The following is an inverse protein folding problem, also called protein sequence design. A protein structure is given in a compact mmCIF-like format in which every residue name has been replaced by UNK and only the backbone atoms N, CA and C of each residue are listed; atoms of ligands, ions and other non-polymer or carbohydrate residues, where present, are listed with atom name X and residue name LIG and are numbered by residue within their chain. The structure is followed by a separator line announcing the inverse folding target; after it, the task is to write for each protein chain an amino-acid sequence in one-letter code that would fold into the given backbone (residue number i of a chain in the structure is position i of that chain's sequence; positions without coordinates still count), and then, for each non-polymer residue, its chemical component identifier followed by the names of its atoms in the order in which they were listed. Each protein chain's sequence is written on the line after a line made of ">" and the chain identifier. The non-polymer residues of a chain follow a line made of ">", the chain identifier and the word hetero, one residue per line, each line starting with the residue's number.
data_IF_628611772805
#
_entry.id   IF_628611772805
#
_cell.length_a   1.000
_cell.length_b   1.000
_cell.length_c   1.000
_cell.angle_alpha   90.00
_cell.angle_beta   90.00
_cell.angle_gamma   90.00
#
_symmetry.space_group_name_H-M   'P 1'
#
loop_
_entity.id
_entity.type
_entity.pdbx_description
1 polymer ?
#
# COMPACT_ATOMS: atom_id res chain seq x y z
N UNK A 1 -5.63 -2.08 13.57
CA UNK A 1 -4.56 -1.25 13.06
C UNK A 1 -3.31 -1.29 13.62
N UNK A 2 -3.47 -0.93 15.12
CA UNK A 2 -2.81 -0.75 15.87
C UNK A 2 -1.15 -1.48 15.74
N UNK A 3 -1.44 -2.92 15.52
CA UNK A 3 -0.68 -4.16 15.97
C UNK A 3 0.35 -3.90 14.23
N UNK A 4 -0.39 -3.56 13.10
CA UNK A 4 0.27 -3.37 11.97
C UNK A 4 1.06 -1.58 12.03
N UNK A 5 1.36 -0.99 12.78
CA UNK A 5 1.91 0.22 12.53
C UNK A 5 2.76 -0.33 13.63
N UNK A 6 2.93 -0.67 14.70
CA UNK A 6 3.51 -1.26 15.27
C UNK A 6 4.57 -1.83 15.10
N UNK A 7 4.34 -2.79 14.06
CA UNK A 7 5.12 -3.74 12.82
C UNK A 7 5.76 -2.58 12.33
N UNK A 8 5.25 -1.76 11.09
CA UNK A 8 5.65 -1.03 10.25
C UNK A 8 7.21 -0.09 11.28
N UNK A 9 6.50 0.78 12.51
CA UNK A 9 7.61 0.97 13.16
C UNK A 9 8.75 0.42 13.25
N UNK A 10 8.68 -1.07 13.34
CA UNK A 10 9.85 -1.67 13.79
C UNK A 10 10.96 -2.27 12.95
N UNK A 11 9.91 -2.15 11.74
CA UNK A 11 10.75 -2.99 10.70
C UNK A 11 10.78 -2.04 9.17
N UNK A 12 10.06 -1.07 8.57
CA UNK A 12 9.92 -0.24 7.75
C UNK A 12 10.86 0.37 6.95
N UNK A 13 11.52 1.78 8.46
CA UNK A 13 12.49 2.18 8.19
C UNK A 13 13.94 2.05 8.91
N UNK A 14 13.28 1.04 10.50
CA UNK A 14 14.34 0.79 11.22
C UNK A 14 15.08 -1.01 10.74
N UNK A 15 15.63 -1.50 11.56
CA UNK A 15 15.52 -2.89 11.72
C UNK A 15 16.46 -3.61 10.38
N UNK A 16 15.35 -4.18 9.53
CA UNK A 16 15.81 -4.49 7.89
C UNK A 16 15.63 -3.15 7.10
N UNK A 17 14.96 -2.37 7.17
CA UNK A 17 14.67 -1.35 6.66
C UNK A 17 14.05 -1.79 5.25
N UNK A 18 12.94 -2.30 5.08
CA UNK A 18 12.36 -2.62 4.01
C UNK A 18 11.82 -1.76 3.01
N UNK A 19 11.46 -0.87 3.39
CA UNK A 19 11.25 0.25 2.50
C UNK A 19 10.04 0.25 1.84
N UNK A 20 8.85 -0.06 1.87
CA UNK A 20 8.31 -0.12 1.26
C UNK A 20 6.87 0.68 1.27
N UNK A 21 6.85 1.56 2.29
CA UNK A 21 6.20 3.02 1.88
C UNK A 21 6.78 3.81 2.29
N UNK A 22 5.87 4.82 1.42
CA UNK A 22 6.20 6.35 0.85
C UNK A 22 5.48 7.14 2.32
N UNK A 23 4.59 6.82 2.45
CA UNK A 23 3.71 7.65 3.25
C UNK A 23 2.52 6.99 4.04
N UNK A 24 2.31 6.74 5.52
CA UNK A 24 1.79 6.43 6.67
C UNK A 24 0.58 7.57 6.50
N UNK A 25 -0.83 6.69 6.69
CA UNK A 25 -2.39 7.65 6.72
C UNK A 25 -2.54 7.40 8.43
N UNK A 26 -2.29 9.15 8.34
CA UNK A 26 -2.20 9.22 10.13
C UNK A 26 -3.50 9.15 10.50
N UNK A 27 -4.57 9.08 9.74
CA UNK A 27 -5.70 9.20 10.39
C UNK A 27 -6.51 7.53 10.33
N UNK A 28 -5.45 6.39 10.07
CA UNK A 28 -5.98 5.43 9.74
C UNK A 28 -6.29 4.61 11.13
N UNK A 29 -5.72 4.90 12.47
CA UNK A 29 -6.79 5.02 13.67
C UNK A 29 -7.76 4.86 13.90
N UNK A 30 -7.92 6.41 13.59
CA UNK A 30 -9.43 7.19 13.49
C UNK A 30 -10.34 6.62 12.67
N UNK A 31 -9.87 6.01 11.90
CA UNK A 31 -11.03 5.76 10.40
C UNK A 31 -11.09 3.87 11.41
N UNK A 32 -10.47 3.36 11.58
CA UNK A 32 -10.53 1.99 12.94
C UNK A 32 -11.23 2.45 13.86
N UNK A 33 -11.57 2.97 15.04
CA UNK A 33 -12.20 3.99 16.22
C UNK A 33 -13.47 4.14 15.34
N UNK A 34 -13.84 4.36 14.18
CA UNK A 34 -14.95 4.95 13.15
C UNK A 34 -15.69 3.84 13.11
N UNK A 35 -14.98 2.61 12.53
CA UNK A 35 -15.91 1.26 12.00
C UNK A 35 -16.48 0.51 13.06
N UNK A 36 -15.38 0.31 14.10
CA UNK A 36 -15.44 -0.20 16.01
C UNK A 36 -16.85 0.40 15.92
N UNK A 37 -17.46 1.35 15.97
CA UNK A 37 -18.75 1.55 16.67
C UNK A 37 -19.76 1.95 16.10
N UNK A 38 -19.05 1.83 14.18
CA UNK A 38 -20.36 1.77 13.34
C UNK A 38 -20.80 0.04 13.52
N UNK A 39 -19.75 -0.88 14.00
CA UNK A 39 -20.12 -2.00 14.02
C UNK A 39 -20.96 -2.61 15.24
N UNK A 40 -20.50 -2.05 16.29
CA UNK A 40 -21.36 -1.71 17.74
C UNK A 40 -22.90 -1.51 17.59
N UNK A 41 -23.02 -0.16 16.44
CA UNK A 41 -24.34 0.16 16.53
C UNK A 41 -25.13 -0.61 15.14
N UNK A 42 -24.93 -0.95 14.28
CA UNK A 42 -24.93 -1.57 13.09
C UNK A 42 -24.75 -2.70 12.41
N UNK A 43 -23.73 -3.11 12.78
CA UNK A 43 -22.87 -4.53 12.01
C UNK A 43 -21.73 -4.01 11.20
N UNK A 44 -21.38 -4.95 10.15
CA UNK A 44 -20.42 -4.43 9.68
C UNK A 44 -20.95 -3.10 8.00
N UNK A 45 -20.25 -2.50 7.65
CA UNK A 45 -20.75 -1.69 7.12
C UNK A 45 -20.28 -2.18 5.42
N UNK A 46 -19.67 -2.69 5.27
CA UNK A 46 -19.22 -4.03 3.98
C UNK A 46 -18.63 -5.00 3.86
N UNK A 47 -17.84 -5.55 3.27
CA UNK A 47 -17.11 -6.45 3.11
C UNK A 47 -16.20 -6.67 3.40
N UNK A 48 -14.98 -5.70 3.92
CA UNK A 48 -14.13 -5.53 3.59
C UNK A 48 -14.00 -4.20 5.11
N UNK A 49 -15.02 -4.42 6.33
CA UNK A 49 -15.11 -3.67 7.20
C UNK A 49 -13.75 -3.89 8.29
N UNK A 50 -13.28 -2.85 8.42
CA UNK A 50 -11.69 -3.01 9.18
C UNK A 50 -10.44 -3.57 8.77
N UNK A 51 -10.87 -3.98 7.40
CA UNK A 51 -9.41 -4.94 6.78
C UNK A 51 -8.38 -3.72 6.43
N UNK A 52 -7.28 -3.99 6.82
CA UNK A 52 -6.51 -2.51 6.85
C UNK A 52 -5.60 -3.11 5.40
N UNK A 53 -5.25 -2.31 4.56
CA UNK A 53 -5.00 -2.58 2.91
C UNK A 53 -4.20 -1.10 3.28
N UNK A 54 -2.91 -1.52 2.39
CA UNK A 54 -1.88 0.05 1.31
C UNK A 54 -2.12 -0.42 -0.39
N UNK A 55 -2.24 0.93 -0.71
CA UNK A 55 -2.33 1.58 -2.06
C UNK A 55 -1.11 1.79 -2.44
N UNK A 56 -0.65 1.44 -3.81
CA UNK A 56 0.11 1.62 -4.61
C UNK A 56 0.35 3.17 -4.73
N UNK A 57 1.45 3.55 -4.74
CA UNK A 57 1.26 5.41 -4.83
C UNK A 57 1.03 6.24 -6.07
N UNK A 58 0.26 5.59 -6.86
CA UNK A 58 0.09 6.04 -8.31
C UNK A 58 -1.47 6.11 -8.07
N UNK A 59 -2.25 5.84 -7.13
CA UNK A 59 -3.74 5.98 -7.17
C UNK A 59 -4.22 6.97 -5.94
N UNK A 60 -4.95 7.69 -6.38
CA UNK A 60 -5.06 8.87 -5.69
C UNK A 60 -6.13 8.58 -4.29
N UNK A 61 -5.36 9.04 -3.25
CA UNK A 61 -6.08 8.47 -1.71
C UNK A 61 -5.80 9.90 -1.29
N UNK A 62 -7.24 10.63 -1.32
CA UNK A 62 -7.71 12.15 -0.62
C UNK A 62 -7.13 12.22 0.68
N UNK A 63 -6.00 13.06 0.99
CA UNK A 63 -5.75 13.58 2.16
C UNK A 63 -3.60 12.82 2.29
N UNK A 64 -4.02 12.26 1.42
CA UNK A 64 -2.42 11.39 1.06
C UNK A 64 -1.73 12.34 0.24
N UNK A 65 -0.25 12.64 -0.36
CA UNK A 65 0.05 12.47 -1.52
C UNK A 65 -0.05 11.46 -2.96
N UNK A 66 0.12 12.03 -3.87
CA UNK A 66 0.10 11.19 -5.12
C UNK A 66 1.61 11.34 -5.23
N UNK A 67 2.94 10.48 -5.50
CA UNK A 67 4.37 11.12 -6.05
C UNK A 67 4.47 10.08 -6.87
N UNK A 68 3.80 9.20 -7.39
CA UNK A 68 4.88 8.42 -8.49
C UNK A 68 5.87 8.02 -8.16
N UNK A 69 6.83 7.97 -6.73
CA UNK A 69 8.10 7.75 -6.65
C UNK A 69 8.95 8.61 -7.02
N UNK A 70 8.64 9.87 -7.67
CA UNK A 70 9.20 10.94 -8.08
C UNK A 70 9.21 11.83 -6.97
N UNK A 71 10.61 12.58 -7.57
CA UNK A 71 10.92 14.22 -6.47
C UNK A 71 10.36 14.94 -7.38
N UNK A 72 9.70 14.80 -7.86
CA UNK A 72 9.07 16.08 -9.08
C UNK A 72 7.83 16.40 -8.53
N UNK A 73 6.82 15.03 -8.25
CA UNK A 73 5.08 15.00 -7.51
C UNK A 73 5.46 14.79 -5.66
N UNK A 74 6.54 14.87 -4.90
CA UNK A 74 6.14 14.65 -3.93
C UNK A 74 5.54 15.50 -2.97
N UNK A 75 5.07 16.85 -3.28
CA UNK A 75 3.83 17.36 -2.60
C UNK A 75 2.62 17.56 -3.68
N UNK A 76 2.29 16.52 -4.56
CA UNK A 76 1.09 16.62 -5.27
C UNK A 76 0.15 15.84 -4.35
N UNK A 77 -0.46 16.70 -4.28
CA UNK A 77 -1.87 16.27 -2.98
C UNK A 77 -3.21 16.41 -4.02
N UNK A 78 -3.71 15.11 -4.14
CA UNK A 78 -4.65 14.60 -5.18
C UNK A 78 -6.15 15.43 -4.21
N UNK A 79 -7.27 16.25 -5.01
CA UNK A 79 -8.30 16.76 -4.19
C UNK A 79 -9.57 15.64 -4.55
N UNK A 80 -9.57 14.33 -4.87
CA UNK A 80 -10.58 13.10 -4.22
C UNK A 80 -9.59 11.95 -4.05
N UNK A 81 -10.59 10.98 -3.91
CA UNK A 81 -10.17 9.84 -4.05
C UNK A 81 -9.95 8.97 -5.66
N UNK A 82 -9.45 8.27 -6.08
CA UNK A 82 -9.60 7.30 -7.32
C UNK A 82 -10.52 6.64 -7.38
N UNK A 83 -11.24 6.40 -8.32
CA UNK A 83 -12.34 5.34 -8.21
C UNK A 83 -12.03 4.15 -7.24
N UNK A 84 -11.46 3.31 -7.46
CA UNK A 84 -11.19 2.16 -6.55
C UNK A 84 -10.96 2.40 -5.10
N UNK A 85 -10.28 3.64 -4.88
CA UNK A 85 -10.05 3.84 -3.53
C UNK A 85 -11.73 4.04 -2.68
N UNK A 86 -12.42 4.83 -3.74
CA UNK A 86 -13.70 5.25 -2.96
C UNK A 86 -14.42 4.07 -3.18
N UNK A 87 -14.60 3.31 -3.66
CA UNK A 87 -15.58 1.92 -3.61
C UNK A 87 -14.32 0.84 -2.44
N UNK A 88 -13.26 0.75 -2.44
CA UNK A 88 -12.44 0.13 -1.01
C UNK A 88 -13.20 0.48 0.11
N UNK A 89 -12.98 2.05 0.31
CA UNK A 89 -13.86 2.81 1.73
C UNK A 89 -15.28 2.57 1.53
N UNK A 90 -15.75 2.26 0.88
CA UNK A 90 -17.25 2.45 1.21
C UNK A 90 -17.12 1.09 1.18
N UNK A 91 -16.79 -0.41 0.73
CA UNK A 91 -16.60 -1.58 1.48
C UNK A 91 -15.94 -1.99 2.63
N UNK A 92 -15.22 -0.80 3.42
CA UNK A 92 -14.77 -0.87 5.06
C UNK A 92 -14.12 -0.70 4.60
N UNK A 93 -12.72 -1.01 4.13
CA UNK A 93 -11.59 -1.11 4.25
C UNK A 93 -10.66 0.03 4.83
N UNK A 94 -9.65 -0.24 5.96
CA UNK A 94 -8.85 1.08 6.43
C UNK A 94 -7.32 0.91 5.47
N UNK A 95 -7.20 2.47 4.52
CA UNK A 95 -6.19 2.71 4.21
C UNK A 95 -5.40 2.91 5.13
N UNK A 96 -3.88 2.31 5.53
CA UNK A 96 -2.79 1.92 6.52
C UNK A 96 -1.65 3.25 5.75
N UNK A 97 -1.42 3.77 4.34
CA UNK A 97 -0.45 3.99 3.96
C UNK A 97 -0.09 3.88 2.05
N UNK A 98 0.71 4.48 1.76
CA UNK A 98 0.79 4.39 0.35
C UNK A 98 1.80 3.61 0.02
N UNK A 99 1.79 2.71 -0.45
CA UNK A 99 3.09 1.69 -1.40
C UNK A 99 4.56 2.32 -1.91
N UNK A 100 5.38 2.16 -1.96
CA UNK A 100 6.69 2.28 -2.80
C UNK A 100 6.12 2.08 -4.06
N UNK A 101 6.72 2.31 -5.47
CA UNK A 101 6.56 1.96 -6.82
C UNK A 101 7.76 1.87 -7.39
N UNK A 102 7.99 1.53 -8.85
CA UNK A 102 8.91 1.82 -9.53
C UNK A 102 8.59 3.34 -10.20
N UNK A 103 9.46 4.02 -9.95
CA UNK A 103 9.17 5.51 -10.62
C UNK A 103 8.53 6.03 -11.79
N UNK A 104 7.28 6.33 -11.72
CA UNK A 104 6.15 6.68 -12.79
C UNK A 104 5.73 5.45 -13.56
N UNK A 105 5.65 4.34 -12.21
CA UNK A 105 5.17 3.45 -12.26
C UNK A 105 5.61 1.95 -13.30
N UNK A 106 7.29 2.20 -13.43
CA UNK A 106 7.81 1.64 -14.47
C UNK A 106 9.36 0.52 -13.86
N UNK A 107 9.95 -0.45 -14.27
CA UNK A 107 10.89 -0.88 -13.58
C UNK A 107 10.90 -1.69 -12.45
N UNK A 108 11.93 -1.79 -11.68
CA UNK A 108 11.50 -2.44 -10.32
C UNK A 108 11.81 -1.83 -9.19
N UNK A 109 11.18 -1.66 -8.03
CA UNK A 109 10.83 -0.74 -6.93
C UNK A 109 12.00 0.14 -6.73
N UNK A 110 11.85 1.02 -7.12
CA UNK A 110 13.18 2.10 -7.11
C UNK A 110 12.62 3.48 -7.43
N UNK A 111 12.80 4.87 -6.72
CA UNK A 111 12.37 5.88 -6.67
C UNK A 111 13.31 6.90 -6.36
N UNK A 112 13.48 8.34 -6.99
CA UNK A 112 14.17 9.47 -6.26
C UNK A 112 13.81 9.58 -5.78
N UNK A 113 12.36 9.68 -4.83
CA UNK A 113 11.85 10.17 -3.96
C UNK A 113 12.13 9.53 -2.19
N UNK A 114 12.70 7.48 -2.39
CA UNK A 114 12.74 6.64 -1.80
C UNK A 114 13.48 5.86 -1.89
N UNK A 115 14.37 5.75 -2.77
CA UNK A 115 15.26 5.22 -3.09
C UNK A 115 14.70 3.73 -3.48
N UNK A 116 15.39 1.99 -2.59
CA UNK A 116 14.84 1.14 -3.49
C UNK A 116 13.95 0.15 -2.08
N UNK A 117 13.30 -0.44 -2.43
CA UNK A 117 12.51 -0.91 -2.07
C UNK A 117 13.05 -2.70 -1.44
N UNK A 118 13.15 -3.45 -0.75
CA UNK A 118 14.03 -4.58 -0.35
C UNK A 118 13.39 -5.56 -0.31
N UNK A 119 13.71 -6.95 -0.91
CA UNK A 119 12.78 -7.81 -0.79
C UNK A 119 13.09 -8.41 1.06
N UNK A 120 11.66 -9.42 1.29
CA UNK A 120 11.57 -9.41 2.42
C UNK A 120 12.46 -10.81 3.37
N UNK A 121 12.43 -11.48 2.01
CA UNK A 121 13.42 -12.53 2.17
C UNK A 121 14.76 -12.96 2.42
N UNK A 122 15.26 -11.82 1.40
CA UNK A 122 16.98 -11.54 1.00
C UNK A 122 16.90 -10.03 0.75
N UNK A 123 17.17 -9.16 1.71
CA UNK A 123 17.42 -7.50 2.03
C UNK A 123 18.35 -7.31 0.71
N UNK A 124 19.15 -7.96 0.50
CA UNK A 124 20.24 -7.40 -0.99
C UNK A 124 19.67 -7.44 -2.37
N UNK A 125 18.31 -7.93 -2.32
CA UNK A 125 17.73 -8.16 -3.61
C UNK A 125 16.35 -7.47 -3.70
N UNK A 126 16.33 -7.09 -5.22
CA UNK A 126 14.99 -6.00 -5.10
C UNK A 126 13.61 -6.80 -5.13
N UNK A 127 12.58 -6.34 -4.45
CA UNK A 127 11.27 -6.30 -3.99
C UNK A 127 10.38 -6.83 -5.36
N UNK A 128 10.99 -6.73 -6.55
CA UNK A 128 10.57 -6.68 -7.93
C UNK A 128 9.78 -4.97 -7.96
N UNK A 129 8.90 -5.21 -9.31
CA UNK A 129 7.85 -3.96 -9.69
C UNK A 129 6.89 -3.98 -10.90
N UNK A 130 6.46 -3.29 -10.93
CA UNK A 130 6.54 -1.70 -9.82
C UNK A 130 5.79 -1.40 -9.24
N UNK A 131 4.82 -2.63 -8.53
CA UNK A 131 4.55 -2.92 -7.37
C UNK A 131 5.30 -3.41 -6.38
N UNK A 132 6.20 -3.13 -6.28
CA UNK A 132 7.21 -4.33 -5.23
C UNK A 132 6.77 -3.42 -3.63
N UNK A 133 6.72 -2.07 -3.64
CA UNK A 133 6.10 -1.62 -2.30
C UNK A 133 4.99 -2.28 -1.67
N UNK A 134 3.82 -2.54 -2.50
CA UNK A 134 2.52 -3.50 -2.04
C UNK A 134 3.01 -4.90 -1.84
N UNK A 135 4.10 -5.67 -2.92
CA UNK A 135 3.92 -6.88 -2.60
C UNK A 135 4.64 -7.41 -1.62
N UNK A 136 5.78 -6.26 -1.08
CA UNK A 136 6.92 -6.01 0.13
C UNK A 136 6.04 -5.88 1.50
N UNK A 137 4.95 -5.39 1.35
CA UNK A 137 4.05 -4.52 2.52
C UNK A 137 3.27 -6.12 2.87
N UNK A 138 2.55 -6.67 2.10
CA UNK A 138 2.12 -7.63 2.45
C UNK A 138 2.64 -8.88 3.07
N UNK A 139 4.15 -9.34 2.30
CA UNK A 139 4.96 -10.31 2.63
C UNK A 139 5.34 -10.02 3.95
N UNK A 140 6.16 -8.72 4.49
CA UNK A 140 6.11 -8.06 5.30
C UNK A 140 4.93 -8.23 6.79
N UNK A 141 4.00 -8.86 6.31
CA UNK A 141 2.79 -8.36 7.17
C UNK A 141 2.62 -7.29 7.92
N UNK A 142 2.51 -5.68 7.34
CA UNK A 142 2.10 -4.61 7.66
C UNK A 142 0.88 -4.22 7.18
N UNK A 143 -0.25 -5.02 5.94
CA UNK A 143 -1.13 -4.94 6.05
C UNK A 143 -1.79 -6.38 5.52
N UNK A 144 -3.03 -6.46 5.55
CA UNK A 144 -3.92 -7.44 5.14
C UNK A 144 -3.99 -8.18 4.00
N UNK A 145 -3.82 -6.55 3.20
CA UNK A 145 -3.82 -6.74 1.37
C UNK A 145 -3.11 -5.61 0.89
N UNK A 146 -2.96 -5.65 -0.35
CA UNK A 146 -2.42 -4.05 -1.26
C UNK A 146 -3.07 -4.34 -2.36
N UNK A 147 -3.47 -2.93 -2.91
CA UNK A 147 -3.79 -2.77 -3.92
C UNK A 147 -2.01 -2.49 -4.84
N UNK A 148 -2.17 -3.18 -5.98
CA UNK A 148 -1.08 -2.99 -6.89
C UNK A 148 -1.64 -2.40 -8.61
N UNK A 149 -1.17 -2.20 -9.29
CA UNK A 149 -1.52 -2.01 -10.78
C UNK A 149 -0.53 -2.72 -11.85
N UNK A 150 -0.91 -3.60 -12.46
CA UNK A 150 -0.23 -4.07 -13.78
C UNK A 150 -0.54 -3.80 -14.75
N UNK A 151 0.19 -2.88 -16.11
CA UNK A 151 -0.03 -3.43 -17.44
C UNK A 151 0.60 -4.10 -18.06
N UNK A 152 2.55 -4.77 -17.52
CA UNK A 152 2.94 -5.92 -18.13
C UNK A 152 2.98 -7.03 -17.05
N UNK A 153 4.04 -6.81 -15.80
CA UNK A 153 4.08 -7.83 -14.79
C UNK A 153 3.78 -7.01 -13.36
N UNK A 154 3.40 -5.72 -13.37
CA UNK A 154 3.45 -5.30 -12.32
C UNK A 154 2.98 -5.42 -11.01
N UNK A 155 2.51 -6.27 -10.84
CA UNK A 155 1.71 -7.39 -9.51
C UNK A 155 2.27 -8.65 -9.65
N UNK A 156 2.21 -9.70 -11.17
CA UNK A 156 2.75 -10.88 -10.99
C UNK A 156 4.38 -10.93 -10.48
N UNK A 157 4.76 -10.03 -10.51
CA UNK A 157 6.45 -10.48 -10.75
C UNK A 157 6.72 -9.85 -8.94
N UNK A 158 6.20 -9.14 -8.79
CA UNK A 158 5.95 -8.40 -7.14
C UNK A 158 5.64 -10.00 -5.91
N UNK A 159 4.40 -9.97 -6.97
CA UNK A 159 3.71 -10.73 -6.13
C UNK A 159 5.04 -12.66 -5.57
N UNK A 160 5.54 -12.85 -7.08
CA UNK A 160 6.33 -14.16 -6.91
C UNK A 160 7.63 -13.83 -6.26
N UNK A 161 8.09 -12.86 -6.27
CA UNK A 161 9.52 -12.39 -5.67
C UNK A 161 9.18 -12.49 -4.48
N UNK A 162 8.00 -11.89 -3.54
CA UNK A 162 7.50 -11.75 -2.15
C UNK A 162 6.49 -12.98 -1.43
N UNK A 163 6.98 -13.95 -2.16
CA UNK A 163 5.99 -15.07 -1.75
C UNK A 163 4.66 -14.93 -1.45
N UNK A 164 3.98 -14.12 -2.02
CA UNK A 164 2.15 -13.92 -1.98
C UNK A 164 1.48 -13.85 -3.03
N UNK A 165 0.23 -14.53 -3.09
CA UNK A 165 -0.45 -14.62 -3.86
C UNK A 165 -1.17 -13.56 -4.45
N UNK A 166 -0.92 -13.01 -6.09
CA UNK A 166 -1.30 -11.83 -6.60
C UNK A 166 -2.32 -12.34 -7.89
N UNK A 167 -3.66 -10.84 -7.63
CA UNK A 167 -4.80 -11.55 -8.54
C UNK A 167 -4.08 -10.41 -9.74
N UNK A 168 -4.47 -10.95 -11.00
CA UNK A 168 -4.95 -9.96 -12.26
C UNK A 168 -5.75 -9.77 -12.88
N UNK A 169 -7.13 -9.14 -12.19
CA UNK A 169 -8.31 -9.61 -12.96
C UNK A 169 -8.22 -9.47 -13.98
N UNK A 170 -9.33 -9.24 -15.00
CA UNK A 170 -9.71 -9.37 -16.98
C UNK A 170 -10.21 -8.24 -16.75
N UNK A 171 -9.43 -7.00 -17.90
CA UNK A 171 -9.76 -5.85 -18.02
C UNK A 171 -11.35 -5.67 -18.61
N UNK A 172 -11.89 -4.70 -18.17
CA UNK A 172 -13.36 -5.02 -18.26
C UNK A 172 -14.42 -3.37 -17.46
#
# INVERSE_FOLDING_TARGET
>A
VQMYLDRIDAYEKKGPRINSLIELNSGALQEAERLDIAFEASGLVGPLHGIPIVMKDQADVEGMPTTLGSVLFKDHMPGRDAFVVTKLKGAGAIFIGKATLGELGGGDTHGSLFGSTRNVYDLERTAGGSSGGSGASVSANFAAAAVGQEGFASIRRPSIWNGICGARPTAG
#
